data_IF_544225199205
#
_entry.id   IF_544225199205
#
_cell.length_a   1.000
_cell.length_b   1.000
_cell.length_c   1.000
_cell.angle_alpha   90.00
_cell.angle_beta   90.00
_cell.angle_gamma   90.00
#
_symmetry.space_group_name_H-M   'P 1'
#
loop_
_entity.id
_entity.type
_entity.pdbx_description
1 polymer ?
#
# COMPACT_ATOMS: atom_id res chain seq x y z
N UNK A 1 14.49 4.87 79.49
CA UNK A 1 13.50 3.94 78.26
C UNK A 1 13.65 2.40 77.97
N UNK A 2 11.90 2.09 78.64
CA UNK A 2 12.39 0.55 78.68
C UNK A 2 12.85 -0.27 77.35
N UNK A 3 13.71 -1.06 77.28
CA UNK A 3 14.41 -1.94 76.45
C UNK A 3 13.67 -2.22 75.38
N UNK A 4 12.55 -2.83 75.84
CA UNK A 4 11.47 -3.43 75.45
C UNK A 4 10.67 -2.71 74.36
N UNK A 5 10.07 -1.86 74.45
CA UNK A 5 9.57 -0.60 73.78
C UNK A 5 10.75 -0.14 72.99
N UNK A 6 12.12 -0.23 72.64
CA UNK A 6 13.28 0.02 71.78
C UNK A 6 12.89 -1.11 71.17
N UNK A 7 12.91 -2.51 71.31
CA UNK A 7 12.68 -3.42 70.35
C UNK A 7 11.55 -3.38 69.62
N UNK A 8 10.56 -2.80 70.24
CA UNK A 8 9.22 -3.01 69.53
C UNK A 8 9.29 -1.81 68.46
N UNK A 9 10.14 -0.72 69.10
CA UNK A 9 10.18 0.20 67.54
C UNK A 9 11.10 0.05 66.29
N UNK A 10 11.90 -1.01 66.77
CA UNK A 10 12.99 -1.33 66.03
C UNK A 10 12.16 -2.34 64.91
N UNK A 11 11.39 -3.40 65.38
CA UNK A 11 10.80 -4.28 64.76
C UNK A 11 9.51 -3.86 63.44
N UNK A 12 8.92 -2.47 64.21
CA UNK A 12 8.11 -1.90 63.13
C UNK A 12 8.72 -1.06 62.10
N UNK A 13 9.86 -0.59 62.31
CA UNK A 13 10.66 -0.07 61.16
C UNK A 13 11.22 -1.27 60.12
N UNK A 14 11.70 -2.47 61.01
CA UNK A 14 12.07 -3.28 59.99
C UNK A 14 10.72 -3.48 59.19
N UNK A 15 9.64 -4.04 59.83
CA UNK A 15 8.40 -4.28 58.96
C UNK A 15 7.87 -3.64 57.94
N UNK A 16 8.11 -2.48 57.95
CA UNK A 16 7.63 -0.95 57.41
C UNK A 16 8.48 -0.80 56.35
N UNK A 17 10.19 -1.20 56.18
CA UNK A 17 10.84 -1.59 55.51
C UNK A 17 10.73 -2.68 54.25
N UNK A 18 10.14 -3.53 54.96
CA UNK A 18 10.08 -4.51 54.03
C UNK A 18 8.65 -4.71 53.50
N UNK A 19 7.92 -3.52 53.21
CA UNK A 19 6.45 -3.30 52.45
C UNK A 19 6.52 -2.29 51.56
N UNK A 20 8.38 -2.17 50.79
CA UNK A 20 8.53 -1.55 49.64
C UNK A 20 8.27 -2.81 48.58
N UNK A 21 6.95 -2.85 48.13
CA UNK A 21 6.47 -4.08 47.00
C UNK A 21 7.11 -3.30 45.58
N UNK A 22 7.73 -4.25 45.18
CA UNK A 22 8.54 -4.05 43.89
C UNK A 22 7.08 -3.88 42.74
N UNK A 23 6.92 -2.64 42.38
CA UNK A 23 5.83 -2.69 41.08
C UNK A 23 6.89 -2.87 39.79
N UNK A 24 6.51 -4.07 39.51
CA UNK A 24 6.61 -5.50 37.75
C UNK A 24 5.81 -3.76 36.82
N UNK A 25 6.99 -2.88 36.24
CA UNK A 25 6.46 -1.98 35.31
C UNK A 25 6.57 -2.89 34.34
N UNK A 26 5.35 -2.92 33.46
CA UNK A 26 4.64 -3.92 32.49
C UNK A 26 6.23 -3.25 31.18
N UNK A 27 6.39 -3.61 30.39
CA UNK A 27 7.22 -3.40 29.22
C UNK A 27 6.59 -2.76 28.34
N UNK A 28 7.18 -1.47 28.01
CA UNK A 28 6.59 -0.40 27.48
C UNK A 28 6.09 -1.39 25.71
N UNK A 29 4.63 -1.21 25.50
CA UNK A 29 4.72 -1.58 24.00
C UNK A 29 5.90 -0.48 22.69
N UNK A 30 6.26 -1.30 22.03
CA UNK A 30 7.57 -0.50 21.16
C UNK A 30 6.34 0.20 19.71
N UNK A 31 6.66 0.70 19.26
CA UNK A 31 5.79 1.20 17.89
C UNK A 31 7.40 1.19 16.75
N UNK A 32 7.46 0.29 15.61
CA UNK A 32 7.77 -0.08 14.85
C UNK A 32 7.42 -0.14 13.58
N UNK A 33 7.51 1.24 12.62
CA UNK A 33 7.21 1.16 11.38
C UNK A 33 8.32 1.24 10.44
N UNK A 34 8.19 0.30 9.47
CA UNK A 34 9.22 -0.16 8.08
C UNK A 34 10.17 0.03 8.68
N UNK A 35 10.28 -1.06 9.70
CA UNK A 35 11.68 -1.33 10.13
C UNK A 35 12.82 -0.32 11.43
N UNK A 36 12.20 0.71 11.66
CA UNK A 36 12.59 1.61 12.45
C UNK A 36 11.29 2.19 13.33
N UNK A 37 11.64 1.81 15.05
CA UNK A 37 11.15 2.13 16.04
C UNK A 37 10.67 3.46 16.40
N UNK A 38 9.74 4.04 16.73
CA UNK A 38 8.77 5.54 16.43
C UNK A 38 8.95 5.64 17.87
N UNK A 39 9.52 6.61 18.50
CA UNK A 39 9.18 7.30 19.83
C UNK A 39 7.64 7.94 19.88
N UNK A 40 6.46 7.07 20.16
CA UNK A 40 5.19 7.49 20.54
C UNK A 40 4.93 9.15 21.32
N UNK A 41 3.93 10.04 20.69
CA UNK A 41 4.02 11.06 21.62
C UNK A 41 3.12 10.79 22.55
N UNK A 42 2.37 9.86 22.33
CA UNK A 42 1.06 9.62 23.58
C UNK A 42 1.08 8.06 23.41
N UNK A 43 1.50 7.86 24.94
CA UNK A 43 1.65 6.13 25.40
C UNK A 43 0.65 5.27 24.79
N UNK A 44 1.24 4.40 24.07
CA UNK A 44 0.15 3.14 23.76
C UNK A 44 -0.26 2.47 24.71
N UNK A 45 -1.64 2.13 24.61
CA UNK A 45 -2.45 1.25 25.58
C UNK A 45 -3.46 0.36 24.92
N UNK A 46 -3.51 -0.75 26.31
CA UNK A 46 -4.53 -1.89 25.50
C UNK A 46 -6.00 -1.06 25.85
N UNK A 47 -6.62 -1.20 25.19
CA UNK A 47 -8.15 -1.03 25.12
C UNK A 47 -8.95 -1.97 24.48
N UNK A 48 -9.80 -2.38 25.33
CA UNK A 48 -11.03 -3.46 25.09
C UNK A 48 -10.36 -4.66 24.36
N UNK A 49 -9.21 -4.99 25.17
CA UNK A 49 -8.16 -6.32 24.49
C UNK A 49 -7.60 -5.74 22.45
N UNK A 50 -7.93 -4.47 22.38
CA UNK A 50 -6.79 -3.87 21.04
C UNK A 50 -5.84 -2.93 21.61
N UNK A 51 -4.78 -3.02 20.33
CA UNK A 51 -3.71 -2.29 20.82
C UNK A 51 -4.24 -0.40 20.28
N UNK A 52 -3.91 0.26 21.23
CA UNK A 52 -4.59 1.73 20.35
C UNK A 52 -2.67 2.27 20.40
N UNK A 53 -2.83 3.12 18.97
CA UNK A 53 -1.40 3.92 18.56
C UNK A 53 -1.74 5.14 18.03
N UNK A 54 -0.67 6.28 17.93
CA UNK A 54 -0.81 7.02 17.78
C UNK A 54 -1.08 7.44 16.17
N UNK A 55 -2.30 7.93 15.45
CA UNK A 55 -2.24 7.26 14.03
C UNK A 55 -1.71 8.28 13.28
N UNK A 56 -1.32 10.10 13.88
CA UNK A 56 -0.87 10.59 13.12
C UNK A 56 0.66 10.23 12.55
N UNK A 57 1.30 9.96 13.66
CA UNK A 57 2.80 9.23 13.57
C UNK A 57 2.92 7.93 12.61
N UNK A 58 2.02 7.01 13.02
CA UNK A 58 2.21 6.40 11.73
C UNK A 58 1.57 6.79 10.50
N UNK A 59 0.84 7.53 10.10
CA UNK A 59 0.32 7.80 9.18
C UNK A 59 1.75 8.56 8.19
N UNK A 60 2.80 9.35 9.31
CA UNK A 60 3.40 10.25 8.68
C UNK A 60 4.69 9.71 8.21
N UNK A 61 5.06 8.71 9.03
CA UNK A 61 5.99 7.51 8.76
C UNK A 61 5.54 6.57 7.24
N UNK A 62 4.64 6.20 7.54
CA UNK A 62 4.35 5.97 6.29
C UNK A 62 4.06 7.08 5.07
N UNK A 63 4.18 8.38 4.58
CA UNK A 63 4.84 9.38 4.05
C UNK A 63 3.42 10.25 3.67
N UNK A 64 1.90 9.85 4.63
CA UNK A 64 1.03 10.65 4.21
C UNK A 64 1.01 11.76 5.50
N UNK A 65 0.55 12.77 4.43
CA UNK A 65 -0.21 13.89 5.90
C UNK A 65 -1.65 13.58 6.41
N UNK A 66 -1.06 13.92 7.97
CA UNK A 66 -2.66 14.40 8.35
C UNK A 66 -3.16 15.65 9.21
N UNK A 67 -4.36 15.92 8.80
CA UNK A 67 -4.83 17.08 9.16
C UNK A 67 -6.59 16.79 10.22
N UNK A 68 -6.43 17.72 10.77
CA UNK A 68 -7.60 17.62 11.51
C UNK A 68 -8.64 18.74 10.56
N UNK A 69 -9.96 18.02 10.52
CA UNK A 69 -11.11 18.54 9.75
C UNK A 69 -12.17 19.25 10.92
N UNK A 70 -12.07 20.19 11.74
CA UNK A 70 -12.65 20.66 12.87
C UNK A 70 -14.18 20.94 12.63
N UNK A 71 -14.77 21.47 11.00
CA UNK A 71 -16.00 21.14 10.81
C UNK A 71 -17.11 19.83 10.61
N UNK A 72 -15.84 18.76 10.36
CA UNK A 72 -16.69 17.35 10.14
C UNK A 72 -15.82 16.23 11.76
N UNK A 73 -15.36 17.38 12.27
CA UNK A 73 -14.88 16.43 13.45
C UNK A 73 -14.30 14.88 12.77
N UNK A 74 -13.59 15.08 11.98
CA UNK A 74 -12.76 13.43 11.34
C UNK A 74 -10.98 14.22 10.74
N UNK A 75 -10.48 13.09 11.90
CA UNK A 75 -9.29 12.92 10.34
C UNK A 75 -8.91 12.58 9.23
N UNK A 76 -8.20 13.76 8.69
CA UNK A 76 -7.88 13.43 7.14
C UNK A 76 -6.54 13.00 7.04
N UNK A 77 -6.51 11.93 6.42
CA UNK A 77 -4.64 11.05 5.93
C UNK A 77 -5.20 11.16 4.76
N UNK A 78 -3.73 11.78 4.19
CA UNK A 78 -3.84 12.09 2.59
C UNK A 78 -2.30 11.43 1.97
N UNK A 79 -2.24 10.98 1.24
CA UNK A 79 -0.91 10.90 0.99
C UNK A 79 -1.03 11.45 -1.14
N UNK A 80 -0.10 12.36 -0.84
CA UNK A 80 -0.05 13.65 -1.80
C UNK A 80 0.55 13.06 -3.02
N UNK A 81 1.64 12.21 -2.30
CA UNK A 81 2.67 11.76 -4.05
C UNK A 81 1.68 10.86 -4.75
N UNK A 82 1.45 9.73 -4.04
CA UNK A 82 -0.18 8.98 -4.49
C UNK A 82 -0.73 9.88 -4.97
N UNK A 83 -1.77 10.21 -4.56
CA UNK A 83 -2.55 10.75 -5.39
C UNK A 83 -1.98 11.97 -6.73
N UNK A 84 -0.85 12.29 -6.53
CA UNK A 84 -0.18 12.84 -8.06
C UNK A 84 0.48 11.60 -9.25
N UNK A 85 1.23 10.56 -8.86
CA UNK A 85 0.81 9.34 -9.49
C UNK A 85 -0.30 8.85 -10.17
N UNK A 86 -1.11 8.39 -9.42
CA UNK A 86 -2.16 8.29 -9.76
C UNK A 86 -2.65 9.23 -10.74
N UNK A 87 -2.62 10.38 -10.29
CA UNK A 87 -3.17 11.51 -11.70
C UNK A 87 -2.59 10.91 -13.03
N UNK A 88 -0.82 11.64 -12.73
CA UNK A 88 -0.17 11.35 -13.94
C UNK A 88 -0.95 9.72 -14.97
N UNK A 89 -0.64 8.75 -13.83
CA UNK A 89 -0.90 7.40 -14.33
C UNK A 89 -2.52 7.93 -15.52
N UNK A 90 -3.75 8.06 -14.94
CA UNK A 90 -4.99 8.66 -15.66
C UNK A 90 -4.49 9.47 -16.78
N UNK A 91 -3.85 10.18 -16.81
CA UNK A 91 -3.44 11.47 -18.09
C UNK A 91 -2.45 10.55 -18.71
N UNK A 92 -2.16 9.63 -18.29
CA UNK A 92 -1.14 8.93 -19.33
C UNK A 92 -2.02 7.93 -20.19
N UNK A 93 -3.09 7.16 -19.39
CA UNK A 93 -3.78 5.90 -19.80
C UNK A 93 -4.83 6.88 -21.41
N UNK A 94 -5.28 8.51 -20.83
CA UNK A 94 -6.14 8.89 -21.42
C UNK A 94 -5.00 9.55 -22.74
N UNK A 95 -3.96 9.61 -22.68
CA UNK A 95 -2.93 10.26 -23.53
C UNK A 95 -3.12 8.79 -24.83
N UNK A 96 -2.89 7.65 -24.22
CA UNK A 96 -2.65 6.63 -24.95
C UNK A 96 -4.04 5.92 -24.92
N UNK A 97 -5.07 5.86 -25.01
CA UNK A 97 -6.51 5.96 -25.49
C UNK A 97 -6.57 5.31 -27.30
N UNK A 98 -6.50 4.55 -27.67
CA UNK A 98 -6.80 4.81 -29.27
C UNK A 98 -7.69 5.20 -29.90
N UNK A 99 -7.37 6.11 -30.77
CA UNK A 99 -8.73 6.84 -31.58
C UNK A 99 -9.03 5.60 -32.80
N UNK A 100 -8.79 4.77 -33.37
CA UNK A 100 -9.10 3.67 -34.06
C UNK A 100 -9.05 2.34 -33.67
N UNK A 101 -9.66 1.27 -34.00
CA UNK A 101 -9.55 -0.14 -33.85
C UNK A 101 -8.21 -0.50 -34.68
N UNK A 102 -7.72 0.23 -35.32
CA UNK A 102 -5.87 -0.36 -36.18
C UNK A 102 -5.32 0.46 -35.23
N UNK A 103 -5.42 1.58 -34.17
CA UNK A 103 -3.96 1.99 -33.08
C UNK A 103 -4.33 1.19 -31.98
N UNK A 104 -5.67 0.28 -32.04
CA UNK A 104 -5.76 -0.05 -30.37
C UNK A 104 -4.71 -1.57 -30.86
N UNK A 105 -5.01 -2.42 -31.69
CA UNK A 105 -4.76 -3.53 -32.37
C UNK A 105 -2.59 -3.33 -32.59
N UNK A 106 -2.29 -2.10 -33.31
CA UNK A 106 -0.95 -1.80 -32.94
C UNK A 106 -0.19 -1.64 -31.72
N UNK A 107 -1.11 -1.08 -30.31
CA UNK A 107 -0.74 -0.59 -29.92
C UNK A 107 -0.51 -1.99 -28.75
N UNK A 108 -1.61 -2.91 -28.43
CA UNK A 108 -1.83 -4.06 -28.21
C UNK A 108 -0.68 -5.02 -28.83
N UNK A 109 -0.21 -4.85 -30.21
CA UNK A 109 0.72 -5.83 -30.55
C UNK A 109 2.32 -5.17 -30.14
N UNK A 110 2.38 -3.95 -29.73
CA UNK A 110 3.71 -3.30 -29.82
C UNK A 110 3.92 -3.37 -27.73
N UNK A 111 2.86 -3.39 -27.55
CA UNK A 111 2.84 -4.35 -25.80
C UNK A 111 3.76 -5.49 -25.67
N UNK A 112 2.78 -6.63 -26.25
CA UNK A 112 3.22 -7.97 -26.62
C UNK A 112 5.08 -7.94 -26.96
N UNK A 113 5.18 -7.04 -27.97
CA UNK A 113 6.36 -7.01 -28.59
C UNK A 113 7.56 -6.82 -27.32
N UNK A 114 7.17 -5.48 -26.73
CA UNK A 114 7.66 -5.01 -25.83
C UNK A 114 7.90 -5.49 -24.31
N UNK A 115 6.89 -6.55 -24.34
CA UNK A 115 6.89 -6.95 -22.67
C UNK A 115 6.26 -6.26 -21.89
N UNK A 116 5.51 -5.33 -22.79
CA UNK A 116 4.80 -4.44 -21.39
C UNK A 116 3.69 -4.35 -21.72
N UNK A 117 3.35 -5.24 -20.05
CA UNK A 117 1.89 -5.64 -19.89
C UNK A 117 0.45 -4.54 -19.72
N UNK A 118 1.35 -2.86 -19.04
CA UNK A 118 0.58 -1.87 -18.94
C UNK A 118 0.28 -1.64 -20.19
N UNK A 119 1.46 -1.65 -21.28
CA UNK A 119 0.48 -1.28 -22.65
C UNK A 119 -0.65 -1.53 -23.24
N UNK A 120 -0.58 -3.47 -23.04
CA UNK A 120 -1.27 -4.03 -23.21
C UNK A 120 -2.91 -3.82 -22.59
N UNK A 121 -2.65 -3.84 -21.44
CA UNK A 121 -3.94 -3.78 -20.50
C UNK A 121 -4.77 -2.08 -21.05
N UNK A 122 -3.68 -1.06 -21.62
CA UNK A 122 -4.26 0.00 -21.75
C UNK A 122 -5.19 0.16 -23.02
N UNK A 123 -5.25 -1.03 -23.74
CA UNK A 123 -6.02 -0.74 -24.72
C UNK A 123 -7.40 -1.94 -24.69
N UNK A 124 -7.49 -2.37 -23.69
CA UNK A 124 -8.59 -3.08 -23.27
C UNK A 124 -9.61 -2.68 -22.97
N UNK A 125 -10.90 -3.01 -23.44
CA UNK A 125 -12.12 -2.93 -22.84
C UNK A 125 -12.61 -2.97 -21.28
N UNK A 126 -13.48 -2.27 -20.43
CA UNK A 126 -13.08 -2.49 -19.15
C UNK A 126 -13.66 -4.21 -18.70
N UNK A 127 -14.24 -4.69 -19.07
CA UNK A 127 -14.61 -6.04 -19.38
C UNK A 127 -13.61 -6.99 -19.25
N UNK A 128 -12.65 -6.76 -20.20
CA UNK A 128 -11.44 -7.16 -20.35
C UNK A 128 -10.54 -6.90 -19.29
N UNK A 129 -9.67 -5.36 -18.82
CA UNK A 129 -9.77 -5.01 -17.43
C UNK A 129 -9.30 -5.60 -16.70
N UNK A 130 -11.14 -6.09 -16.11
CA UNK A 130 -11.45 -6.66 -15.05
C UNK A 130 -11.37 -7.72 -14.90
N UNK A 131 -10.99 -8.33 -15.94
CA UNK A 131 -10.71 -9.92 -16.10
C UNK A 131 -9.34 -10.43 -16.18
N UNK A 132 -8.65 -9.51 -16.61
CA UNK A 132 -6.81 -9.75 -16.98
C UNK A 132 -6.16 -8.67 -15.57
N UNK A 133 -6.80 -7.92 -15.21
CA UNK A 133 -5.62 -7.34 -14.25
C UNK A 133 -4.82 -7.80 -13.16
N UNK A 134 -5.23 -9.14 -12.41
CA UNK A 134 -4.68 -9.76 -11.60
C UNK A 134 -3.84 -10.78 -12.61
N UNK A 135 -3.45 -11.19 -13.73
CA UNK A 135 -2.58 -11.36 -14.45
C UNK A 135 -1.61 -10.74 -14.62
N UNK A 136 -1.52 -9.35 -14.98
CA UNK A 136 -0.60 -8.43 -15.69
C UNK A 136 0.17 -8.43 -14.40
N UNK A 137 -0.69 -7.86 -12.50
CA UNK A 137 0.09 -7.40 -11.52
C UNK A 137 0.72 -8.64 -10.99
N UNK A 138 0.13 -9.70 -11.36
CA UNK A 138 1.61 -11.29 -11.06
C UNK A 138 3.02 -11.11 -11.56
N UNK A 139 2.90 -10.47 -12.44
CA UNK A 139 4.16 -10.54 -12.74
C UNK A 139 4.90 -8.40 -13.43
N UNK A 140 4.05 -7.81 -11.89
CA UNK A 140 4.94 -6.71 -12.11
C UNK A 140 4.27 -5.95 -13.12
N UNK A 141 3.69 -6.42 -14.39
CA UNK A 141 3.10 -5.69 -14.88
C UNK A 141 4.24 -5.99 -16.54
N UNK A 142 4.88 -7.22 -16.10
CA UNK A 142 5.84 -7.56 -17.35
C UNK A 142 5.15 -8.79 -18.02
N UNK A 143 5.00 -8.85 -19.35
CA UNK A 143 4.55 -9.99 -19.63
C UNK A 143 5.75 -10.93 -21.04
N UNK A 144 5.63 -12.53 -20.89
CA UNK A 144 6.62 -13.36 -21.13
C UNK A 144 7.55 -13.18 -20.75
N UNK A 145 7.73 -14.64 -20.01
CA UNK A 145 9.43 -14.73 -19.02
C UNK A 145 10.88 -15.00 -19.81
N UNK A 146 10.68 -15.43 -21.06
CA UNK A 146 11.38 -16.23 -21.96
C UNK A 146 11.48 -15.97 -23.18
N UNK A 147 13.01 -16.70 -23.87
CA UNK A 147 13.43 -16.55 -25.34
C UNK A 147 12.09 -17.31 -25.87
N UNK A 148 11.57 -16.81 -27.02
CA UNK A 148 12.28 -16.11 -28.18
C UNK A 148 11.89 -14.88 -27.94
N UNK A 149 12.60 -13.71 -27.68
CA UNK A 149 11.89 -12.65 -28.09
C UNK A 149 11.10 -12.14 -29.58
N UNK A 150 10.54 -11.11 -29.40
CA UNK A 150 9.61 -10.89 -30.87
C UNK A 150 10.74 -9.53 -31.43
N UNK A 151 11.19 -9.83 -32.38
CA UNK A 151 11.67 -8.38 -32.94
C UNK A 151 11.05 -7.42 -33.58
N UNK A 152 10.31 -7.66 -34.49
CA UNK A 152 8.91 -7.09 -35.33
C UNK A 152 7.54 -8.06 -35.50
N UNK A 153 6.82 -6.82 -35.60
CA UNK A 153 5.48 -7.98 -35.82
C UNK A 153 4.99 -6.93 -37.16
N UNK A 154 3.88 -7.68 -38.21
CA UNK A 154 2.92 -7.24 -39.29
C UNK A 154 1.24 -7.14 -38.70
N UNK A 155 0.71 -6.49 -39.11
CA UNK A 155 -0.75 -6.32 -38.73
C UNK A 155 -1.68 -6.50 -40.27
N UNK A 156 -2.32 -7.01 -40.03
CA UNK A 156 -3.85 -6.82 -41.50
C UNK A 156 -4.14 -5.65 -41.25
N UNK A 157 -4.69 -4.78 -42.46
CA UNK A 157 -5.43 -3.59 -42.86
C UNK A 157 -6.66 -3.88 -41.99
N UNK A 158 -7.29 -5.23 -41.50
CA UNK A 158 -8.44 -4.98 -40.53
C UNK A 158 -9.63 -5.35 -41.33
N UNK A 159 -10.47 -6.44 -40.94
CA UNK A 159 -11.93 -6.55 -41.62
C UNK A 159 -12.67 -6.50 -40.55
N UNK A 160 -13.74 -5.24 -40.69
CA UNK A 160 -15.09 -4.76 -40.54
C UNK A 160 -16.19 -6.39 -40.55
N UNK A 161 -16.53 -6.75 -39.53
CA UNK A 161 -17.55 -7.61 -39.27
C UNK A 161 -18.95 -6.69 -39.39
N UNK A 162 -19.77 -7.75 -39.23
CA UNK A 162 -21.12 -7.71 -39.39
C UNK A 162 -21.40 -7.09 -38.83
N UNK A 163 -21.19 -7.38 -36.90
CA UNK A 163 -21.46 -6.77 -35.72
C UNK A 163 -21.11 -5.56 -35.11
N UNK A 164 -20.32 -4.95 -36.52
CA UNK A 164 -19.58 -3.37 -36.68
C UNK A 164 -18.28 -4.27 -35.60
N UNK A 165 -17.79 -4.61 -35.21
CA UNK A 165 -16.59 -5.57 -34.37
C UNK A 165 -15.71 -5.60 -35.65
N UNK A 166 -14.27 -4.97 -35.61
CA UNK A 166 -12.41 -4.99 -36.60
C UNK A 166 -12.01 -6.62 -35.80
N UNK A 167 -11.49 -7.25 -37.06
CA UNK A 167 -10.72 -8.53 -36.52
C UNK A 167 -9.38 -8.23 -37.64
N UNK A 168 -8.51 -8.03 -36.68
CA UNK A 168 -6.87 -8.32 -36.94
C UNK A 168 -6.20 -8.98 -36.97
N UNK A 169 -5.35 -9.49 -37.40
CA UNK A 169 -4.29 -10.43 -38.09
C UNK A 169 -3.10 -9.96 -37.58
N UNK A 170 -2.24 -10.55 -36.27
CA UNK A 170 -1.06 -10.02 -35.92
C UNK A 170 -0.17 -11.03 -36.37
N UNK A 171 0.87 -11.02 -37.22
CA UNK A 171 2.20 -12.05 -37.41
C UNK A 171 3.49 -11.35 -36.53
N UNK A 172 3.90 -12.26 -35.51
CA UNK A 172 5.22 -11.92 -35.19
C UNK A 172 6.54 -12.52 -35.65
N UNK A 173 7.62 -11.68 -35.53
CA UNK A 173 8.69 -12.49 -36.50
C UNK A 173 9.85 -12.10 -35.26
#
# INVERSE_FOLDING_TARGET
>A
MNKKWLLFTAVTIIIAAVTVGTVFAVAPIKLIVNGQEVSPSVPIQIVNNEVMAPVTQIAEKLGATVEWDNKNKTVKISNKEQQDIEKRLKLLEFALTPQSPKEAADTLAKGVMSRNGALQYAVLCDNLKSKHKADFEAFDWWTGASSPWIDSYQISDGEKQLDGTWKFTIKFH
#
